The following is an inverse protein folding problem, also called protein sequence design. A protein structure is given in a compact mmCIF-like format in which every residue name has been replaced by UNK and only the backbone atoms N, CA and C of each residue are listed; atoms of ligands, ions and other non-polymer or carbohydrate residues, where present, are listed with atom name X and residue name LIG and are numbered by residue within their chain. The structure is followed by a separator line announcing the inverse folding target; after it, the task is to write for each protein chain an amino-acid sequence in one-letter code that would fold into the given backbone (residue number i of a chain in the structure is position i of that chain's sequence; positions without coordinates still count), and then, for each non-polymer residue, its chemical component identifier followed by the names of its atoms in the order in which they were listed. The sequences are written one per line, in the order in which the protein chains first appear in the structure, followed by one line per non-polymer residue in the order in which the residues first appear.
data_IF_357709247144
#
_entry.id   IF_357709247144
#
_cell.length_a   1.000
_cell.length_b   1.000
_cell.length_c   1.000
_cell.angle_alpha   90.00
_cell.angle_beta   90.00
_cell.angle_gamma   90.00
#
_symmetry.space_group_name_H-M   'P 1'
#
loop_
_entity.id
_entity.type
_entity.pdbx_description
1 polymer ?
#
# COMPACT_ATOMS: atom_id res chain seq x y z
N UNK A 1 -5.92 8.15 23.91
CA UNK A 1 -5.23 7.99 22.77
C UNK A 1 -4.98 9.27 21.79
N UNK A 2 -3.55 9.82 21.70
CA UNK A 2 -3.57 10.84 21.07
C UNK A 2 -3.74 10.42 19.87
N UNK A 3 -5.36 10.82 18.70
CA UNK A 3 -4.85 11.27 17.36
C UNK A 3 -4.32 12.07 16.95
N UNK A 4 -3.29 11.60 16.22
CA UNK A 4 -2.39 12.16 15.62
C UNK A 4 -2.97 13.24 14.92
N UNK A 5 -2.70 14.18 14.27
CA UNK A 5 -3.13 15.67 14.29
C UNK A 5 -3.37 15.78 11.99
N UNK A 6 -3.27 14.52 11.57
CA UNK A 6 -3.18 14.12 10.04
C UNK A 6 -4.78 13.64 9.52
N UNK A 7 -5.63 15.01 9.29
CA UNK A 7 -6.66 15.15 8.90
C UNK A 7 -6.86 14.64 7.58
N UNK A 8 -6.16 13.82 6.70
CA UNK A 8 -5.95 14.43 4.79
C UNK A 8 -6.89 12.81 4.86
N UNK A 9 -7.10 12.14 5.67
CA UNK A 9 -7.75 10.40 5.30
C UNK A 9 -9.88 10.65 5.53
N UNK A 10 -9.70 11.67 6.63
CA UNK A 10 -10.72 12.07 7.70
C UNK A 10 -12.02 11.80 6.60
N UNK A 11 -12.41 12.73 5.67
CA UNK A 11 -13.16 12.97 4.73
C UNK A 11 -13.59 11.23 4.16
N UNK A 12 -12.57 10.71 3.66
CA UNK A 12 -12.59 9.27 2.81
C UNK A 12 -13.20 8.38 4.10
N UNK A 13 -13.36 8.43 5.67
CA UNK A 13 -13.33 7.83 6.02
C UNK A 13 -14.92 7.70 6.70
N UNK A 14 -15.44 8.42 6.48
CA UNK A 14 -16.62 8.99 7.13
C UNK A 14 -17.98 8.17 6.57
N UNK A 15 -19.10 7.76 8.09
CA UNK A 15 -20.09 6.85 7.68
C UNK A 15 -20.70 7.23 6.02
N UNK A 16 -21.14 8.55 5.95
CA UNK A 16 -21.74 9.22 5.29
C UNK A 16 -21.17 8.87 3.81
N UNK A 17 -19.61 8.78 3.79
CA UNK A 17 -18.78 8.59 2.50
C UNK A 17 -18.72 7.02 1.82
N UNK A 18 -18.40 6.33 3.27
CA UNK A 18 -18.69 5.00 3.13
C UNK A 18 -20.01 4.24 3.04
N UNK A 19 -21.09 5.19 3.16
CA UNK A 19 -22.84 4.19 2.54
C UNK A 19 -22.62 5.04 0.93
N UNK A 20 -22.10 6.28 0.55
CA UNK A 20 -22.19 6.35 -0.45
C UNK A 20 -21.74 6.04 -1.39
N UNK A 21 -20.91 5.20 -1.07
CA UNK A 21 -19.89 3.93 -1.63
C UNK A 21 -20.64 2.63 -1.82
N UNK A 22 -21.26 2.72 -1.60
CA UNK A 22 -22.01 0.97 -1.14
C UNK A 22 -21.17 0.10 -0.27
N UNK A 23 -20.35 0.81 0.80
CA UNK A 23 -20.01 -0.32 1.54
C UNK A 23 -20.66 0.26 3.25
N UNK A 24 -21.86 -0.61 3.39
CA UNK A 24 -22.41 -0.22 4.46
C UNK A 24 -22.21 -1.50 5.25
N UNK A 25 -21.43 -2.19 5.22
CA UNK A 25 -20.77 -3.09 6.07
C UNK A 25 -19.82 -3.51 6.76
N UNK A 26 -18.90 -1.69 6.41
CA UNK A 26 -17.47 -1.28 6.68
C UNK A 26 -17.75 -0.98 8.28
N UNK A 27 -16.80 -0.87 9.12
CA UNK A 27 -16.67 0.41 9.93
C UNK A 27 -16.11 1.79 9.77
N UNK A 28 -16.67 2.82 10.42
CA UNK A 28 -15.71 3.82 10.17
C UNK A 28 -14.74 3.86 10.58
N UNK A 29 -13.68 4.59 9.52
CA UNK A 29 -12.59 4.81 9.39
C UNK A 29 -11.58 3.60 8.62
N UNK A 30 -12.87 2.32 8.03
CA UNK A 30 -12.15 1.38 7.25
C UNK A 30 -12.27 1.78 6.08
N UNK A 31 -11.36 2.29 5.54
CA UNK A 31 -11.03 2.56 3.97
C UNK A 31 -10.35 1.67 3.40
N UNK A 32 -10.47 0.47 3.71
CA UNK A 32 -10.34 -0.91 2.82
C UNK A 32 -8.93 -0.70 2.68
N UNK A 33 -8.35 -2.08 1.50
CA UNK A 33 -6.87 -2.39 1.41
C UNK A 33 -6.48 -0.84 0.15
N UNK A 34 -6.22 -0.08 0.43
CA UNK A 34 -5.44 0.89 0.19
C UNK A 34 -3.82 0.99 0.23
N UNK A 35 -2.91 2.13 0.53
CA UNK A 35 -1.54 1.80 -0.16
C UNK A 35 -0.73 0.65 0.87
N UNK A 36 -0.91 0.85 1.68
CA UNK A 36 -0.07 -0.16 2.77
C UNK A 36 0.07 -0.90 2.86
N UNK A 37 -1.58 -1.44 2.83
CA UNK A 37 -1.82 -2.75 2.60
C UNK A 37 -1.35 -3.22 1.22
N UNK A 38 -1.70 -2.84 0.07
CA UNK A 38 -0.83 -3.26 -1.48
C UNK A 38 0.55 -3.52 -1.02
N UNK A 39 1.22 -2.42 -0.18
CA UNK A 39 2.96 -2.59 -0.72
C UNK A 39 3.07 -4.08 0.93
N UNK A 40 2.46 -4.24 1.53
CA UNK A 40 3.10 -5.12 2.56
C UNK A 40 2.22 -6.66 2.17
N UNK A 41 0.62 -6.80 1.78
CA UNK A 41 0.04 -7.71 1.70
C UNK A 41 -0.76 -7.64 -0.01
N UNK A 42 0.25 -7.79 -1.09
CA UNK A 42 -0.02 -7.85 -2.34
C UNK A 42 -1.11 -9.03 -2.88
N UNK A 43 -2.11 -8.35 -3.28
CA UNK A 43 -3.06 -9.68 -3.85
C UNK A 43 -3.40 -10.20 -2.53
N UNK A 44 -2.97 -10.03 -1.47
CA UNK A 44 -4.43 -10.98 0.10
C UNK A 44 -5.89 -10.50 -0.29
N UNK A 45 -6.30 -11.32 0.35
CA UNK A 45 -8.15 -10.97 0.07
C UNK A 45 -7.93 -10.20 1.87
N UNK A 46 -8.87 -8.68 1.37
CA UNK A 46 -8.95 -8.35 2.22
C UNK A 46 -10.56 -8.47 3.23
N UNK A 47 -10.52 -8.68 4.28
CA UNK A 47 -11.60 -8.86 5.10
C UNK A 47 -12.30 -7.47 6.18
N UNK A 48 -11.38 -7.09 6.80
CA UNK A 48 -11.32 -5.33 7.77
C UNK A 48 -10.27 -4.85 7.97
N UNK A 49 -10.41 -4.11 8.93
CA UNK A 49 -9.16 -3.11 9.33
C UNK A 49 -8.43 -3.92 10.83
N UNK A 50 -9.25 -4.78 11.16
CA UNK A 50 -8.52 -5.64 12.49
C UNK A 50 -7.71 -6.85 12.62
N UNK A 51 -8.29 -7.48 11.47
CA UNK A 51 -7.29 -8.75 11.10
C UNK A 51 -6.16 -8.68 10.86
N UNK A 52 -5.66 -10.25 11.45
CA UNK A 52 -3.98 -10.14 11.02
C UNK A 52 -3.72 -10.54 9.50
N UNK A 53 -3.24 -10.13 8.73
CA UNK A 53 -2.95 -10.56 7.49
C UNK A 53 -1.05 -10.31 7.37
N UNK A 54 -0.47 -11.18 8.64
CA UNK A 54 0.78 -11.28 8.53
C UNK A 54 0.87 -12.69 7.78
N UNK A 55 1.87 -12.84 6.49
CA UNK A 55 2.21 -13.68 5.93
C UNK A 55 1.42 -14.01 4.80
N UNK A 56 0.00 -13.05 4.91
CA UNK A 56 -0.62 -12.97 3.29
C UNK A 56 -0.29 -12.48 2.09
N UNK A 57 -0.41 -12.40 1.15
CA UNK A 57 -0.04 -11.66 -0.30
C UNK A 57 1.37 -11.66 -0.20
N UNK A 58 1.93 -10.77 -1.06
CA UNK A 58 3.28 -10.63 -1.03
C UNK A 58 4.08 -9.20 -0.64
N UNK A 59 4.70 -8.94 0.34
CA UNK A 59 5.12 -7.94 0.62
C UNK A 59 6.67 -7.70 0.10
N UNK A 60 5.97 -6.44 -0.80
CA UNK A 60 6.61 -5.98 -1.78
C UNK A 60 7.41 -5.00 -1.40
N UNK A 61 7.41 -4.36 -0.08
CA UNK A 61 8.29 -3.27 0.64
C UNK A 61 9.82 -4.49 0.99
N UNK A 62 9.46 -5.45 1.75
CA UNK A 62 10.35 -6.22 1.97
C UNK A 62 11.11 -6.57 1.31
N UNK A 63 10.88 -7.37 -0.02
CA UNK A 63 11.52 -7.44 -1.73
C UNK A 63 12.29 -5.97 -2.10
N UNK A 64 12.02 -4.97 -2.14
CA UNK A 64 12.64 -3.88 -2.15
C UNK A 64 13.48 -3.86 -1.44
N UNK A 65 13.29 -3.48 -0.03
CA UNK A 65 14.56 -3.64 1.11
C UNK A 65 15.80 -4.69 1.01
N UNK A 66 15.32 -5.60 0.30
CA UNK A 66 16.43 -7.24 0.37
C UNK A 66 16.89 -6.30 -1.03
N UNK A 67 16.45 -6.57 -2.27
CA UNK A 67 17.12 -6.23 -3.49
C UNK A 67 18.14 -5.42 -3.29
N UNK A 68 17.86 -4.27 -2.63
CA UNK A 68 18.74 -2.62 -2.23
C UNK A 68 19.94 -3.22 -1.29
N UNK A 69 19.66 -3.84 -0.81
CA UNK A 69 20.51 -4.60 -0.02
C UNK A 69 21.68 -5.71 -0.61
N UNK A 70 21.03 -6.79 -1.26
CA UNK A 70 21.97 -8.13 -1.52
C UNK A 70 22.42 -7.38 -3.59
N UNK A 71 21.47 -7.30 -4.12
CA UNK A 71 21.63 -6.22 -5.47
C UNK A 71 20.71 -5.20 -6.01
N UNK A 72 21.43 -4.02 -5.50
CA UNK A 72 20.84 -2.73 -5.70
C UNK A 72 20.76 -2.34 -7.03
N UNK A 73 21.36 -2.77 -8.03
CA UNK A 73 21.57 -2.70 -9.49
C UNK A 73 20.26 -3.53 -10.68
N UNK A 74 19.55 -4.25 -9.99
CA UNK A 74 18.52 -5.01 -10.22
C UNK A 74 17.15 -3.78 -10.77
N UNK A 75 17.61 -3.61 -11.91
CA UNK A 75 16.36 -3.00 -12.77
C UNK A 75 14.96 -3.22 -12.61
N UNK A 76 14.53 -4.19 -11.43
CA UNK A 76 13.66 -4.93 -11.31
C UNK A 76 13.49 -4.33 -9.67
N UNK A 77 13.43 -3.30 -8.72
CA UNK A 77 12.92 -2.94 -7.69
C UNK A 77 12.26 -2.18 -7.90
N UNK A 78 10.70 -2.82 -8.02
CA UNK A 78 9.87 -1.76 -7.95
C UNK A 78 8.62 -2.34 -7.41
N UNK A 79 7.67 -1.17 -6.24
CA UNK A 79 6.77 -1.53 -5.67
C UNK A 79 5.13 -0.63 -6.62
N UNK A 80 4.11 -1.53 -6.20
CA UNK A 80 3.27 -0.83 -6.87
C UNK A 80 2.20 -1.08 -5.75
N UNK A 81 1.02 0.12 -5.79
CA UNK A 81 -0.37 0.00 -5.20
C UNK A 81 -1.80 -0.20 -6.18
N UNK A 82 -1.01 0.10 -7.26
CA UNK A 82 -2.02 -0.51 -8.68
C UNK A 82 -2.43 -2.21 -8.79
N UNK A 83 -3.92 -2.25 -7.87
CA UNK A 83 -3.93 -3.51 -8.08
C UNK A 83 -5.34 -3.96 -8.88
N UNK A 84 -5.70 -4.37 -10.09
CA UNK A 84 -7.25 -4.66 -10.92
C UNK A 84 -7.78 -5.35 -10.07
N UNK A 85 -7.84 -6.33 -9.48
CA UNK A 85 -8.47 -7.23 -8.44
C UNK A 85 -8.71 -7.00 -7.39
N UNK A 86 -8.08 -5.18 -6.62
CA UNK A 86 -8.37 -4.83 -5.67
C UNK A 86 -9.38 -4.04 -5.66
N UNK A 87 -10.27 -3.17 -7.03
CA UNK A 87 -11.44 -3.15 -7.20
C UNK A 87 -12.43 -3.60 -6.62
N UNK A 88 -12.89 -4.95 -7.01
CA UNK A 88 -13.93 -5.82 -6.44
C UNK A 88 -13.81 -6.23 -4.54
N UNK A 89 -12.53 -5.91 -4.09
CA UNK A 89 -12.62 -5.94 -2.43
C UNK A 89 -12.78 -4.22 -2.04
N UNK A 90 -13.70 -3.78 -2.59
CA UNK A 90 -14.09 -2.33 -1.90
C UNK A 90 -13.13 -1.47 -1.95
N UNK A 91 -11.73 -1.44 -2.72
CA UNK A 91 -11.02 -0.46 -2.42
C UNK A 91 -11.57 0.80 -2.76
N UNK A 92 -11.38 1.78 -2.18
CA UNK A 92 -12.58 3.14 -2.13
C UNK A 92 -11.87 4.17 -2.62
N UNK A 93 -10.48 3.97 -2.86
CA UNK A 93 -9.61 5.16 -3.90
C UNK A 93 -8.96 3.87 -4.76
N UNK A 94 -8.74 4.55 -6.18
CA UNK A 94 -7.71 4.44 -7.18
C UNK A 94 -6.71 4.84 -6.89
N UNK A 95 -5.70 3.86 -6.49
CA UNK A 95 -4.17 3.76 -6.26
C UNK A 95 -3.42 4.36 -7.14
N UNK A 96 -3.06 5.76 -7.38
CA UNK A 96 -2.16 6.11 -9.10
C UNK A 96 -0.85 6.16 -8.25
N UNK A 97 -0.22 5.84 -7.23
CA UNK A 97 0.80 5.54 -7.30
C UNK A 97 2.25 4.28 -7.71
N UNK A 98 3.03 4.09 -8.22
CA UNK A 98 3.93 3.32 -8.67
C UNK A 98 5.19 3.43 -8.36
N UNK A 99 6.18 3.00 -7.17
CA UNK A 99 7.36 3.27 -6.75
C UNK A 99 8.48 2.70 -7.91
N UNK A 100 9.55 3.36 -8.65
CA UNK A 100 10.58 2.93 -8.96
C UNK A 100 11.83 3.13 -8.50
N UNK A 101 12.94 2.40 -8.29
CA UNK A 101 13.88 2.64 -7.21
C UNK A 101 15.24 2.27 -8.15
N UNK A 102 15.89 3.64 -8.32
CA UNK A 102 17.53 3.33 -9.41
C UNK A 102 18.41 3.86 -8.04
N UNK A 103 19.58 2.82 -8.38
CA UNK A 103 20.25 3.28 -7.40
C UNK A 103 21.64 3.75 -8.75
N UNK A 104 22.55 4.75 -8.42
CA UNK A 104 23.58 5.43 -9.43
C UNK A 104 24.72 5.08 -8.91
N UNK A 105 25.83 4.65 -9.34
CA UNK A 105 27.10 4.54 -9.35
C UNK A 105 27.94 6.19 -9.42
N UNK A 106 28.30 6.53 -8.26
CA UNK A 106 29.19 7.76 -7.91
C UNK A 106 30.50 6.99 -8.18
N UNK A 107 31.30 6.98 -9.53
CA UNK A 107 32.63 6.84 -10.16
C UNK A 107 33.28 7.67 -9.43
N UNK A 108 33.75 7.02 -8.02
CA UNK A 108 35.04 7.99 -7.78
C UNK A 108 36.12 6.99 -8.59
N UNK A 109 36.18 7.63 -9.41
CA UNK A 109 37.51 7.18 -10.01
C UNK A 109 39.19 8.42 -9.61
N UNK A 110 39.39 8.05 -8.93
CA UNK A 110 41.00 8.46 -8.55
C UNK A 110 41.35 7.77 -9.32
N UNK A 111 41.89 8.92 -10.19
CA UNK A 111 42.82 9.26 -11.43
C UNK A 111 44.01 10.30 -10.69
#
# INVERSE_FOLDING_TARGET
MEMSFCTIWDANATREFLDSRGLTDREQGDIGPVYGFQWRHFGAKYTNMHADYTGQGIDQLREVIHKLRTNPYDRRIIMTAWNPAGKGLGMQLCVCIGVGVYTQLSMNTYY
#
